data_IF_125108777392
#
_entry.id   IF_125108777392
#
_cell.length_a   1.000
_cell.length_b   1.000
_cell.length_c   1.000
_cell.angle_alpha   90.00
_cell.angle_beta   90.00
_cell.angle_gamma   90.00
#
_symmetry.space_group_name_H-M   'P 1'
#
loop_
_entity.id
_entity.type
_entity.pdbx_description
1 polymer ?
#
# COMPACT_ATOMS: atom_id res chain seq x y z
N UNK A 1 8.37 6.06 -12.14
CA UNK A 1 8.01 4.97 -11.66
C UNK A 1 8.65 4.02 -11.72
N UNK A 2 9.22 3.93 -12.48
CA UNK A 2 9.86 2.10 -12.98
C UNK A 2 11.51 2.44 -12.53
N UNK A 3 11.70 4.17 -12.04
CA UNK A 3 13.21 4.61 -11.55
C UNK A 3 13.74 3.48 -10.44
N UNK A 4 14.82 3.35 -10.35
CA UNK A 4 15.65 2.78 -9.22
C UNK A 4 15.26 3.63 -7.65
N UNK A 5 13.93 3.64 -7.09
CA UNK A 5 13.82 4.26 -5.88
C UNK A 5 13.87 3.04 -4.99
N UNK A 6 14.51 3.31 -3.41
CA UNK A 6 14.30 2.56 -2.42
C UNK A 6 13.31 1.21 -2.43
N UNK A 7 12.06 1.21 -2.86
CA UNK A 7 11.13 0.87 -2.80
C UNK A 7 11.15 -0.06 -4.26
N UNK A 8 11.62 0.49 -5.13
CA UNK A 8 11.62 -0.84 -6.58
C UNK A 8 13.19 -1.77 -6.43
N UNK A 9 13.05 -2.55 -5.38
CA UNK A 9 14.32 -3.34 -5.61
C UNK A 9 14.49 -4.05 -6.25
N UNK A 10 13.44 -4.32 -7.23
CA UNK A 10 13.41 -5.57 -8.53
C UNK A 10 14.35 -4.78 -9.54
N UNK A 11 14.22 -3.15 -9.82
CA UNK A 11 14.46 -2.21 -10.77
C UNK A 11 13.13 -2.63 -12.34
N UNK A 12 12.27 -3.15 -11.52
CA UNK A 12 10.64 -3.41 -12.77
C UNK A 12 10.64 -2.03 -13.20
N UNK A 13 10.25 -2.68 -14.63
CA UNK A 13 9.83 -0.94 -15.39
C UNK A 13 8.51 -1.15 -16.35
N UNK A 14 7.62 -1.21 -15.81
CA UNK A 14 6.81 -1.20 -17.28
C UNK A 14 5.47 0.10 -17.88
N UNK A 15 5.89 0.35 -19.21
CA UNK A 15 4.96 1.76 -19.36
C UNK A 15 3.61 1.88 -19.69
N UNK A 16 3.13 0.87 -19.77
CA UNK A 16 2.11 0.52 -19.21
C UNK A 16 0.96 0.36 -17.96
N UNK A 17 1.72 -0.47 -17.00
CA UNK A 17 1.52 0.12 -15.67
C UNK A 17 1.38 1.08 -15.25
N UNK A 18 2.64 1.86 -15.56
CA UNK A 18 3.24 3.62 -15.32
C UNK A 18 2.17 4.34 -15.68
N UNK A 19 1.33 4.34 -16.80
CA UNK A 19 0.24 4.58 -16.88
C UNK A 19 -1.14 4.67 -16.51
N UNK A 20 -1.72 3.32 -16.00
CA UNK A 20 -2.68 2.79 -15.28
C UNK A 20 -2.62 3.28 -13.52
N UNK A 21 -1.29 3.50 -13.33
CA UNK A 21 -1.10 3.93 -12.12
C UNK A 21 -1.50 5.38 -12.26
N UNK A 22 -1.00 6.29 -13.18
CA UNK A 22 -1.48 7.77 -13.10
C UNK A 22 -3.13 7.82 -13.43
N UNK A 23 -3.68 7.12 -14.34
CA UNK A 23 -5.02 7.03 -14.52
C UNK A 23 -5.50 6.85 -13.15
N UNK A 24 -5.23 6.15 -12.48
CA UNK A 24 -5.51 5.59 -10.85
C UNK A 24 -5.68 6.65 -9.97
N UNK A 25 -4.39 7.35 -9.92
CA UNK A 25 -4.16 9.00 -9.25
C UNK A 25 -4.87 9.94 -9.65
N UNK A 26 -5.14 10.42 -10.74
CA UNK A 26 -5.75 11.59 -11.03
C UNK A 26 -7.43 10.51 -11.30
N UNK A 27 -7.43 10.01 -11.24
CA UNK A 27 -9.36 9.29 -11.06
C UNK A 27 -10.10 10.31 -10.90
N UNK A 28 -10.89 10.91 -11.23
CA UNK A 28 -12.24 11.41 -11.18
C UNK A 28 -13.35 11.33 -10.32
N UNK A 29 -13.95 9.75 -10.42
CA UNK A 29 -14.62 9.05 -9.77
C UNK A 29 -14.26 7.60 -9.35
N UNK A 30 -14.65 7.23 -8.19
CA UNK A 30 -14.62 6.01 -7.89
C UNK A 30 -14.63 4.76 -8.50
N UNK A 31 -15.43 4.78 -9.42
CA UNK A 31 -15.49 3.54 -10.32
C UNK A 31 -14.53 3.30 -11.01
N UNK A 32 -13.83 4.80 -11.88
CA UNK A 32 -12.55 4.73 -12.83
C UNK A 32 -11.25 4.71 -12.01
N UNK A 33 -11.16 5.15 -11.03
CA UNK A 33 -10.35 4.28 -10.01
C UNK A 33 -10.57 2.75 -9.63
N UNK A 34 -11.46 2.28 -9.62
CA UNK A 34 -11.85 1.06 -9.28
C UNK A 34 -11.28 -0.44 -10.54
N UNK A 35 -11.32 0.52 -11.70
CA UNK A 35 -11.51 -0.30 -12.64
C UNK A 35 -9.88 0.01 -13.09
N UNK A 36 -9.04 1.10 -12.96
CA UNK A 36 -7.54 1.25 -13.48
C UNK A 36 -7.20 0.08 -12.09
N UNK A 37 -7.50 0.17 -10.83
CA UNK A 37 -6.92 -0.37 -9.54
C UNK A 37 -6.86 -1.99 -9.81
N UNK A 38 -8.20 -2.61 -10.97
CA UNK A 38 -7.91 -3.72 -11.27
C UNK A 38 -7.13 -3.91 -12.62
N UNK A 39 -6.95 -3.37 -13.16
CA UNK A 39 -5.73 -3.47 -14.65
C UNK A 39 -4.58 -3.42 -13.19
N UNK A 40 -4.28 -2.47 -12.99
CA UNK A 40 -2.85 -2.69 -12.03
C UNK A 40 -2.49 -3.99 -11.77
N UNK A 41 -3.97 -4.72 -10.58
CA UNK A 41 -3.31 -6.18 -10.46
C UNK A 41 -3.32 -7.37 -11.09
N UNK A 42 -3.75 -7.14 -12.70
CA UNK A 42 -4.08 -7.70 -13.12
C UNK A 42 -2.68 -7.60 -14.13
N UNK A 43 -2.08 -6.89 -14.22
CA UNK A 43 -0.82 -6.56 -14.99
C UNK A 43 0.27 -7.39 -14.03
N UNK A 44 0.23 -6.98 -12.83
CA UNK A 44 1.61 -7.52 -11.26
C UNK A 44 1.05 -9.10 -11.60
N UNK A 45 -0.82 -9.40 -11.60
CA UNK A 45 -0.52 -11.03 -11.56
C UNK A 45 0.33 -11.23 -12.83
N UNK A 46 -0.04 -10.82 -13.78
CA UNK A 46 0.94 -11.43 -15.41
C UNK A 46 2.14 -11.61 -15.16
N UNK A 47 3.04 -10.04 -15.04
CA UNK A 47 4.41 -9.86 -14.77
C UNK A 47 4.83 -10.74 -13.65
N UNK A 48 4.63 -10.89 -12.60
CA UNK A 48 5.24 -11.38 -11.24
C UNK A 48 6.29 -10.80 -10.88
N UNK A 49 6.45 -9.11 -10.52
CA UNK A 49 7.40 -8.46 -10.07
C UNK A 49 7.69 -8.79 -8.82
N UNK A 50 6.83 -9.17 -7.97
CA UNK A 50 6.89 -9.71 -7.09
C UNK A 50 6.03 -11.06 -6.59
N UNK A 51 6.45 -12.01 -6.07
CA UNK A 51 5.78 -12.92 -5.23
C UNK A 51 4.96 -12.88 -3.71
N UNK A 52 3.72 -12.11 -3.83
CA UNK A 52 3.31 -12.32 -2.57
C UNK A 52 2.67 -14.19 -1.76
N UNK A 53 3.31 -13.95 -0.63
CA UNK A 53 3.55 -15.33 0.24
C UNK A 53 2.57 -15.26 1.00
N UNK A 54 2.49 -14.21 1.74
CA UNK A 54 1.31 -14.10 3.14
C UNK A 54 0.95 -12.68 3.13
N UNK A 55 0.01 -12.61 3.87
CA UNK A 55 -0.57 -10.96 4.19
C UNK A 55 -0.47 -11.57 6.03
N UNK A 56 0.35 -11.05 6.58
CA UNK A 56 0.59 -10.62 8.41
C UNK A 56 -0.45 -9.92 8.88
N UNK A 57 -0.70 -10.85 10.20
CA UNK A 57 -1.71 -9.70 10.86
C UNK A 57 -0.57 -9.17 11.70
N UNK A 58 -1.39 -7.34 12.39
CA UNK A 58 -0.45 -6.62 12.79
C UNK A 58 -1.31 -7.10 14.44
N UNK A 59 0.11 -7.70 15.01
CA UNK A 59 -0.08 -7.97 16.50
C UNK A 59 0.76 -7.11 17.47
N UNK A 60 -0.39 -5.86 18.15
CA UNK A 60 0.12 -4.73 19.23
C UNK A 60 -0.14 -5.03 20.71
N UNK A 61 1.36 -5.23 21.51
CA UNK A 61 0.86 -5.63 23.00
C UNK A 61 0.93 -3.94 23.54
N UNK A 62 -0.03 -4.17 24.66
CA UNK A 62 -0.21 -2.75 25.10
C UNK A 62 -0.90 -3.03 26.56
N UNK A 63 -0.80 -2.67 27.60
CA UNK A 63 -0.63 -2.57 28.99
C UNK A 63 -2.59 -1.74 29.00
N UNK A 64 -2.92 -2.67 30.02
CA UNK A 64 -4.13 -2.20 29.90
C UNK A 64 -4.90 -0.89 30.20
N UNK A 65 -3.99 0.27 30.61
CA UNK A 65 -4.05 1.09 31.07
C UNK A 65 -3.79 2.37 29.88
N UNK A 66 -3.43 1.54 29.11
CA UNK A 66 -3.09 2.69 27.58
C UNK A 66 -4.49 2.88 26.59
N UNK A 67 -4.20 3.95 26.37
CA UNK A 67 -5.34 4.11 25.42
C UNK A 67 -4.98 5.04 24.66
N UNK A 68 -6.08 5.12 23.33
CA UNK A 68 -5.56 6.08 22.10
C UNK A 68 -4.86 5.63 21.72
N UNK A 69 -4.58 4.08 20.90
CA UNK A 69 -3.93 3.42 20.11
C UNK A 69 -5.20 3.53 19.16
N UNK A 70 -4.49 3.62 17.38
CA UNK A 70 -5.12 3.43 16.26
C UNK A 70 -4.15 2.77 15.26
N UNK A 71 -4.91 1.85 14.37
CA UNK A 71 -4.14 1.95 13.49
C UNK A 71 -3.90 2.67 12.03
N UNK A 72 -2.75 2.79 11.72
CA UNK A 72 -2.80 3.58 10.18
C UNK A 72 -1.77 3.17 9.34
N UNK A 73 -2.56 3.55 8.30
CA UNK A 73 -2.33 2.61 6.94
C UNK A 73 -0.90 2.49 6.86
N UNK A 74 0.10 3.13 7.49
CA UNK A 74 1.38 3.48 6.77
C UNK A 74 2.17 2.52 7.85
N UNK A 75 1.58 1.77 8.86
CA UNK A 75 2.36 0.94 9.69
C UNK A 75 3.13 1.66 10.40
N UNK A 76 3.44 2.78 11.20
CA UNK A 76 4.20 3.37 11.59
C UNK A 76 3.05 4.44 12.83
N UNK A 77 3.74 3.55 14.27
CA UNK A 77 3.01 3.94 15.59
C UNK A 77 3.08 5.30 15.45
N UNK A 78 1.90 6.05 15.71
CA UNK A 78 1.49 7.62 16.39
C UNK A 78 1.48 8.26 17.55
N UNK A 79 2.62 8.37 18.47
CA UNK A 79 2.19 8.27 19.82
C UNK A 79 1.81 9.49 20.40
N UNK A 80 1.39 10.56 19.82
CA UNK A 80 0.76 11.82 20.10
C UNK A 80 -0.74 12.22 20.62
N UNK A 81 -1.09 10.22 19.96
CA UNK A 81 -3.13 9.99 20.94
C UNK A 81 -2.51 9.02 21.94
N UNK A 82 -1.30 8.50 22.18
CA UNK A 82 -1.38 7.51 23.25
C UNK A 82 -1.25 7.87 24.71
N UNK A 83 -2.49 7.80 25.66
CA UNK A 83 -2.29 7.88 26.61
C UNK A 83 -2.25 7.19 28.23
N UNK A 84 -2.03 7.08 29.46
CA UNK A 84 -1.84 6.30 29.92
C UNK A 84 -3.11 6.83 31.05
N UNK A 85 -4.14 5.80 31.20
CA UNK A 85 -4.88 6.05 32.43
C UNK A 85 -4.24 5.77 33.89
#
# INVERSE_FOLDING_TARGET
>A
HGQNAVFNTMSYQNPVLDKVIDEARFAESKPVYDAAVRRMVQIAFDEVPRIPLVQPSMDVAMQRNVRGYMYWFHLQPDYRQLSKA
#
